data_IF_733385246342
#
_entry.id   IF_733385246342
#
_cell.length_a   1.000
_cell.length_b   1.000
_cell.length_c   1.000
_cell.angle_alpha   90.00
_cell.angle_beta   90.00
_cell.angle_gamma   90.00
#
_symmetry.space_group_name_H-M   'P 1'
#
loop_
_entity.id
_entity.type
_entity.pdbx_description
1 polymer ?
#
# COMPACT_ATOMS: atom_id res chain seq x y z
N UNK A 1 -26.44 -49.91 17.07
CA UNK A 1 -27.60 -51.25 16.67
C UNK A 1 -27.12 -51.66 15.28
N UNK A 2 -26.21 -52.75 15.33
CA UNK A 2 -25.99 -53.67 14.28
C UNK A 2 -25.33 -55.15 14.83
N UNK A 3 -25.72 -55.68 15.13
CA UNK A 3 -24.83 -57.08 16.10
C UNK A 3 -24.33 -57.74 14.45
N UNK A 4 -23.19 -58.33 14.48
CA UNK A 4 -22.69 -59.06 13.12
C UNK A 4 -22.55 -60.29 13.88
N UNK A 5 -23.32 -61.59 13.22
CA UNK A 5 -23.28 -62.52 13.79
C UNK A 5 -21.98 -63.46 13.44
N UNK A 6 -21.87 -64.27 14.39
CA UNK A 6 -21.05 -65.75 14.24
C UNK A 6 -20.84 -66.69 13.12
N UNK A 7 -19.81 -66.97 12.60
CA UNK A 7 -19.93 -68.34 11.79
C UNK A 7 -18.34 -68.54 11.46
N UNK A 8 -17.91 -69.21 12.92
CA UNK A 8 -16.44 -70.16 12.34
C UNK A 8 -16.45 -70.87 10.87
N UNK A 9 -15.19 -71.58 10.41
CA UNK A 9 -15.06 -72.62 9.49
C UNK A 9 -13.89 -72.30 8.83
N UNK A 10 -12.84 -73.12 9.35
CA UNK A 10 -11.38 -73.98 8.84
C UNK A 10 -11.51 -74.27 7.82
N UNK A 11 -10.50 -74.12 6.42
CA UNK A 11 -11.08 -74.96 5.89
C UNK A 11 -9.06 -74.30 4.93
N UNK A 12 -8.88 -76.01 5.34
CA UNK A 12 -7.28 -76.55 4.69
C UNK A 12 -7.12 -75.69 3.30
N UNK A 13 -5.84 -75.70 3.50
CA UNK A 13 -4.99 -75.69 2.31
C UNK A 13 -4.89 -76.54 1.55
N UNK A 14 -4.69 -75.98 -0.01
CA UNK A 14 -4.54 -76.74 -0.83
C UNK A 14 -3.99 -75.86 -1.90
N UNK A 15 -2.51 -75.76 -2.28
CA UNK A 15 -1.88 -74.91 -3.48
C UNK A 15 -2.45 -76.02 -4.93
N UNK A 16 -2.63 -75.23 -5.95
CA UNK A 16 -3.14 -75.60 -7.01
C UNK A 16 -2.32 -75.05 -8.01
N UNK A 17 -0.96 -76.18 -8.07
CA UNK A 17 -0.13 -76.12 -9.45
C UNK A 17 -0.82 -76.25 -10.50
N UNK A 18 -0.29 -76.45 -12.04
CA UNK A 18 -0.84 -76.12 -13.18
C UNK A 18 -1.71 -75.65 -14.20
N UNK A 19 -1.72 -74.21 -14.37
CA UNK A 19 -2.33 -74.00 -15.43
C UNK A 19 -1.97 -74.41 -16.79
N UNK A 20 -1.36 -75.38 -17.84
CA UNK A 20 -0.75 -75.57 -18.67
C UNK A 20 -1.07 -74.63 -19.67
N UNK A 21 -0.39 -74.07 -20.78
CA UNK A 21 -0.60 -73.26 -22.04
C UNK A 21 -0.49 -71.92 -22.29
N UNK A 22 1.18 -71.75 -22.25
CA UNK A 22 1.31 -70.12 -22.97
C UNK A 22 2.59 -70.36 -23.41
N UNK A 23 2.58 -70.37 -24.94
CA UNK A 23 3.98 -70.42 -25.89
C UNK A 23 5.09 -69.64 -25.19
N UNK A 24 6.22 -70.00 -25.67
CA UNK A 24 7.94 -69.23 -25.41
C UNK A 24 7.69 -68.51 -26.60
N UNK A 25 8.40 -67.29 -26.04
CA UNK A 25 9.41 -66.76 -26.81
C UNK A 25 9.01 -65.40 -26.96
N UNK A 26 8.92 -64.21 -26.46
CA UNK A 26 9.66 -62.78 -26.36
C UNK A 26 10.30 -62.33 -25.62
N UNK A 27 11.69 -62.15 -25.43
CA UNK A 27 12.49 -61.20 -25.05
C UNK A 27 12.64 -61.27 -23.44
N UNK A 28 13.41 -61.83 -23.23
CA UNK A 28 13.97 -62.08 -21.29
C UNK A 28 13.91 -60.92 -20.78
N UNK A 29 13.35 -59.56 -21.12
CA UNK A 29 14.04 -58.08 -20.18
C UNK A 29 12.29 -57.77 -19.68
N UNK A 30 11.26 -58.46 -19.56
CA UNK A 30 10.07 -58.36 -18.88
C UNK A 30 9.95 -58.69 -17.32
N UNK A 31 11.05 -59.10 -16.51
CA UNK A 31 11.01 -59.43 -15.55
C UNK A 31 12.20 -58.73 -14.41
N UNK A 32 12.92 -57.87 -14.74
CA UNK A 32 13.47 -56.95 -13.97
C UNK A 32 12.56 -55.44 -13.70
N UNK A 33 12.17 -55.82 -12.19
CA UNK A 33 11.56 -54.65 -11.24
C UNK A 33 10.90 -55.47 -10.37
N UNK A 34 10.86 -56.40 -10.01
CA UNK A 34 9.56 -56.95 -8.86
C UNK A 34 10.27 -57.61 -7.76
N UNK A 35 11.32 -56.64 -7.01
CA UNK A 35 11.70 -56.92 -5.97
C UNK A 35 10.79 -57.70 -4.52
N UNK A 36 10.28 -58.45 -4.65
CA UNK A 36 9.60 -58.90 -3.17
C UNK A 36 10.32 -58.50 -2.38
N UNK A 37 8.88 -57.74 -1.56
CA UNK A 37 9.05 -57.12 -0.55
C UNK A 37 9.16 -58.17 0.95
N UNK A 38 8.89 -59.44 0.67
CA UNK A 38 9.21 -60.03 2.02
C UNK A 38 10.92 -60.77 1.94
N UNK A 39 11.92 -60.55 1.15
CA UNK A 39 13.15 -60.72 1.05
C UNK A 39 14.17 -59.73 1.18
N UNK A 40 13.68 -58.76 1.62
CA UNK A 40 14.58 -57.28 1.97
C UNK A 40 15.21 -57.93 3.37
N UNK A 41 16.69 -57.40 3.30
CA UNK A 41 17.33 -57.57 3.95
C UNK A 41 18.13 -59.29 3.99
N UNK A 42 17.35 -60.37 3.25
CA UNK A 42 18.21 -61.40 3.62
C UNK A 42 19.02 -61.99 3.48
N UNK A 43 20.67 -62.35 4.45
CA UNK A 43 21.24 -62.79 4.08
C UNK A 43 21.50 -63.96 2.98
N UNK A 44 21.87 -63.34 1.21
CA UNK A 44 21.62 -64.02 0.77
C UNK A 44 23.04 -64.75 0.23
N UNK A 45 23.55 -66.09 -0.02
CA UNK A 45 24.05 -66.38 -0.16
C UNK A 45 25.41 -66.46 -1.14
N UNK A 46 26.59 -65.72 -1.03
CA UNK A 46 27.64 -65.38 -1.92
C UNK A 46 27.45 -65.27 -3.30
N UNK A 47 27.06 -63.99 -4.34
CA UNK A 47 27.33 -63.89 -5.52
C UNK A 47 29.05 -63.34 -5.72
N UNK A 48 29.56 -64.12 -6.64
CA UNK A 48 30.68 -64.56 -6.88
C UNK A 48 31.12 -62.87 -7.78
N UNK A 49 30.34 -62.17 -8.18
CA UNK A 49 30.55 -60.86 -9.12
C UNK A 49 30.93 -59.92 -8.31
N UNK A 50 31.59 -59.06 -8.15
CA UNK A 50 31.56 -57.87 -7.49
C UNK A 50 31.10 -56.72 -8.71
N UNK A 51 29.94 -56.23 -8.82
CA UNK A 51 29.33 -54.80 -9.62
C UNK A 51 29.14 -53.65 -8.73
N UNK A 52 30.31 -52.46 -9.62
CA UNK A 52 30.01 -51.43 -9.38
C UNK A 52 28.55 -50.37 -9.12
N UNK A 53 28.38 -50.00 -8.04
CA UNK A 53 26.86 -49.49 -7.89
C UNK A 53 27.44 -48.26 -8.44
N UNK A 54 26.84 -47.75 -9.53
CA UNK A 54 26.83 -46.45 -10.14
C UNK A 54 26.46 -45.62 -9.35
N UNK A 55 26.45 -45.10 -8.43
CA UNK A 55 26.03 -43.88 -8.05
C UNK A 55 24.49 -44.41 -7.34
N UNK A 56 24.09 -43.78 -5.92
CA UNK A 56 22.81 -43.89 -5.21
C UNK A 56 22.07 -43.17 -5.61
N UNK A 57 20.97 -42.82 -6.01
CA UNK A 57 19.75 -41.76 -5.86
C UNK A 57 19.81 -40.87 -4.37
N UNK A 58 19.61 -39.72 -4.19
CA UNK A 58 19.34 -39.68 -2.64
C UNK A 58 17.71 -39.97 -2.37
N UNK A 59 17.57 -40.29 -1.07
CA UNK A 59 16.16 -40.67 -0.63
C UNK A 59 15.46 -39.85 -1.12
N UNK A 60 14.25 -39.77 -1.56
CA UNK A 60 13.36 -38.77 -1.88
C UNK A 60 12.26 -38.50 -0.73
N UNK A 61 12.97 -37.16 0.01
CA UNK A 61 12.14 -37.19 1.28
C UNK A 61 10.86 -36.10 1.03
N UNK A 62 9.72 -36.85 1.68
CA UNK A 62 8.77 -36.21 1.30
C UNK A 62 8.48 -34.27 1.38
N UNK A 63 8.40 -33.82 0.69
CA UNK A 63 8.22 -31.90 0.77
C UNK A 63 7.65 -31.44 1.15
N UNK A 64 6.59 -32.22 2.36
CA UNK A 64 5.92 -31.33 2.96
C UNK A 64 6.17 -30.25 3.85
N UNK A 65 5.31 -29.42 4.14
CA UNK A 65 5.41 -28.21 5.06
C UNK A 65 5.39 -28.26 5.90
N UNK A 66 5.87 -28.81 7.14
CA UNK A 66 5.73 -28.77 8.77
C UNK A 66 5.90 -27.79 9.74
N UNK A 67 6.12 -26.48 9.31
CA UNK A 67 5.85 -25.28 10.06
C UNK A 67 4.72 -24.52 9.83
N UNK A 68 3.60 -24.34 10.49
CA UNK A 68 2.86 -22.78 10.31
C UNK A 68 3.37 -21.62 10.54
N UNK A 69 3.34 -20.90 9.64
CA UNK A 69 3.82 -19.16 10.72
C UNK A 69 3.08 -18.31 10.43
N UNK A 70 2.39 -17.19 11.39
CA UNK A 70 1.44 -16.80 11.85
C UNK A 70 1.57 -15.37 10.81
N UNK A 71 0.77 -14.67 10.50
CA UNK A 71 0.26 -13.85 9.54
C UNK A 71 1.29 -12.72 9.97
N UNK A 72 0.94 -11.94 11.20
CA UNK A 72 2.01 -10.62 12.12
C UNK A 72 3.23 -11.51 11.79
N UNK A 73 3.82 -12.61 12.06
CA UNK A 73 4.96 -12.94 12.24
C UNK A 73 5.96 -12.85 10.38
N UNK A 74 4.98 -13.28 9.54
CA UNK A 74 5.65 -13.36 8.09
C UNK A 74 5.33 -11.60 7.61
N UNK A 75 4.29 -10.53 8.53
CA UNK A 75 4.50 -9.69 8.01
C UNK A 75 5.88 -8.12 8.47
N UNK A 76 5.95 -9.30 10.03
CA UNK A 76 7.29 -8.26 10.41
C UNK A 76 8.24 -8.64 9.83
N UNK A 77 8.65 -9.75 9.40
CA UNK A 77 9.90 -10.32 8.47
C UNK A 77 10.00 -9.76 7.32
N UNK A 78 8.58 -9.60 6.47
CA UNK A 78 8.63 -9.58 4.87
C UNK A 78 8.12 -8.02 4.84
N UNK A 79 8.31 -7.25 4.96
CA UNK A 79 7.43 -5.89 5.04
C UNK A 79 7.94 -5.39 3.40
N UNK A 80 6.79 -4.98 2.65
CA UNK A 80 6.93 -4.43 1.64
C UNK A 80 7.89 -3.27 1.32
N UNK A 81 7.67 -2.00 2.57
CA UNK A 81 8.52 -0.95 2.32
C UNK A 81 9.47 -1.11 3.52
N UNK A 82 10.46 -0.16 2.94
CA UNK A 82 11.70 0.24 4.31
C UNK A 82 10.88 1.07 4.98
N UNK A 83 11.39 1.34 6.41
CA UNK A 83 10.96 2.25 7.22
C UNK A 83 11.53 4.03 6.26
N UNK A 84 10.46 4.50 6.34
CA UNK A 84 10.52 5.78 5.72
C UNK A 84 9.98 6.79 7.51
N UNK A 85 10.94 8.19 6.72
CA UNK A 85 10.77 8.84 8.09
C UNK A 85 10.02 9.65 8.45
N UNK A 86 8.91 9.92 8.12
CA UNK A 86 7.86 10.40 7.93
C UNK A 86 6.90 9.81 8.63
N UNK A 87 6.38 8.36 7.83
CA UNK A 87 5.36 7.79 8.05
C UNK A 87 5.84 6.82 8.38
N UNK A 88 6.65 6.21 9.35
CA UNK A 88 7.96 5.09 9.80
C UNK A 88 7.50 3.79 8.85
N UNK A 89 6.88 2.65 9.98
CA UNK A 89 6.78 1.34 9.23
C UNK A 89 4.91 1.17 9.30
N UNK A 90 5.12 0.07 8.09
CA UNK A 90 3.61 -1.04 8.06
C UNK A 90 3.37 -1.14 9.27
N UNK A 91 2.42 -1.61 9.82
CA UNK A 91 2.01 -2.41 11.27
C UNK A 91 1.95 -3.65 10.91
N UNK A 92 2.49 -4.66 11.92
CA UNK A 92 2.35 -6.10 11.92
C UNK A 92 0.79 -6.00 11.76
N UNK A 93 -0.36 -5.59 12.51
CA UNK A 93 -1.56 -6.16 12.45
C UNK A 93 -2.19 -5.23 11.61
N UNK A 94 -1.48 -4.22 10.78
CA UNK A 94 -2.56 -3.51 9.34
C UNK A 94 -3.31 -4.75 8.44
N UNK A 95 -4.42 -4.21 8.18
CA UNK A 95 -5.04 -4.87 7.13
C UNK A 95 -4.94 -4.41 5.27
N UNK A 96 -5.17 -5.16 4.40
CA UNK A 96 -5.00 -4.52 3.66
C UNK A 96 -5.81 -3.52 3.03
N UNK A 97 -7.67 -4.25 3.58
CA UNK A 97 -8.68 -3.27 3.53
C UNK A 97 -8.17 -1.91 4.18
N UNK A 98 -7.17 -2.07 5.49
CA UNK A 98 -7.04 -0.65 6.43
C UNK A 98 -5.72 -0.44 6.77
N UNK A 99 -4.57 -0.10 5.72
CA UNK A 99 -3.23 -0.63 6.10
C UNK A 99 -3.16 0.77 6.91
N UNK A 100 -2.22 0.36 8.03
CA UNK A 100 -1.88 1.06 9.24
C UNK A 100 -0.69 1.49 9.08
N UNK A 101 0.37 2.82 9.55
CA UNK A 101 1.72 3.09 9.36
C UNK A 101 1.81 3.06 11.06
N UNK A 102 2.67 3.10 11.76
CA UNK A 102 3.18 3.30 12.96
C UNK A 102 4.21 3.72 12.81
N UNK A 103 4.56 5.19 13.70
CA UNK A 103 6.00 6.09 13.56
C UNK A 103 5.87 5.91 15.51
N UNK A 104 7.49 6.30 15.44
CA UNK A 104 7.90 6.62 17.23
C UNK A 104 8.55 7.67 17.40
N UNK A 105 8.73 8.05 16.01
CA UNK A 105 9.67 9.77 15.96
C UNK A 105 9.08 11.44 15.88
N UNK A 106 9.34 11.97 16.69
CA UNK A 106 8.70 12.93 16.68
C UNK A 106 8.11 13.57 15.20
N UNK A 107 7.31 13.63 15.35
CA UNK A 107 5.85 14.38 14.13
C UNK A 107 6.20 16.03 14.49
N UNK A 108 6.32 16.61 13.64
CA UNK A 108 6.22 18.45 13.38
C UNK A 108 4.46 19.02 13.20
N UNK A 109 4.57 19.80 12.93
CA UNK A 109 3.09 20.34 12.47
C UNK A 109 1.85 19.95 11.93
N UNK A 110 1.32 20.47 12.23
CA UNK A 110 0.17 19.95 10.73
C UNK A 110 0.61 19.60 9.61
N UNK A 111 1.46 20.03 9.27
CA UNK A 111 1.98 20.01 7.70
C UNK A 111 2.89 18.49 7.82
N UNK A 112 3.19 18.10 8.63
CA UNK A 112 3.84 16.88 9.48
C UNK A 112 2.92 15.39 8.53
N UNK A 113 1.59 15.81 10.24
CA UNK A 113 0.36 15.11 9.46
C UNK A 113 -0.48 15.02 8.10
N UNK A 114 -0.34 15.71 7.14
CA UNK A 114 -0.48 16.02 5.60
C UNK A 114 0.32 15.66 5.02
N UNK A 115 1.73 15.36 5.24
CA UNK A 115 2.62 15.23 4.47
C UNK A 115 3.12 13.67 4.47
N UNK A 116 2.00 13.52 5.97
CA UNK A 116 2.02 11.56 6.06
C UNK A 116 0.94 11.21 5.27
N UNK A 117 -0.35 12.17 5.34
CA UNK A 117 -1.29 11.40 4.82
C UNK A 117 -1.38 11.40 3.44
N UNK A 118 -0.31 12.26 2.81
CA UNK A 118 0.25 11.92 1.19
C UNK A 118 0.73 11.06 1.02
N UNK A 119 2.37 10.83 1.45
CA UNK A 119 3.43 9.25 1.74
C UNK A 119 2.42 7.92 1.59
N UNK A 120 1.61 7.74 2.59
CA UNK A 120 0.76 6.85 2.92
C UNK A 120 -0.48 6.10 1.99
N UNK A 121 -1.13 7.35 1.14
CA UNK A 121 -1.63 7.50 -0.48
C UNK A 121 -0.79 6.79 -0.98
N UNK A 122 0.72 7.38 -1.40
CA UNK A 122 1.24 6.37 -2.54
C UNK A 122 1.71 5.23 -2.08
N UNK A 123 2.30 5.11 -0.84
CA UNK A 123 2.43 3.54 -0.65
C UNK A 123 1.19 2.65 -0.77
N UNK A 124 -0.03 3.32 -0.72
CA UNK A 124 -0.93 2.15 -0.85
C UNK A 124 -1.56 1.99 -2.42
N UNK A 125 -0.91 3.40 -2.73
CA UNK A 125 -1.33 3.16 -4.55
C UNK A 125 -0.30 1.92 -4.83
N UNK A 126 0.91 1.88 -4.40
CA UNK A 126 2.23 1.66 -5.04
C UNK A 126 1.69 -0.17 -4.84
N UNK A 127 1.33 -0.62 -3.12
CA UNK A 127 0.17 -1.78 -2.66
C UNK A 127 -0.50 -2.76 -3.55
N UNK A 128 -1.43 -1.61 -4.29
CA UNK A 128 -2.38 -1.41 -5.39
C UNK A 128 -1.51 -2.32 -7.43
N UNK A 129 -0.54 -1.71 -6.70
CA UNK A 129 0.17 -1.92 -8.06
C UNK A 129 0.10 -0.80 -9.34
N UNK A 130 -0.64 1.01 -8.75
CA UNK A 130 -0.58 1.83 -9.29
C UNK A 130 0.15 2.67 -8.91
N UNK A 131 0.84 3.73 -10.23
CA UNK A 131 1.74 4.59 -9.90
C UNK A 131 0.96 5.73 -9.74
N UNK A 132 0.52 6.41 -8.84
CA UNK A 132 -0.20 7.73 -8.49
C UNK A 132 0.84 8.73 -9.35
N UNK A 133 -0.32 9.70 -10.41
CA UNK A 133 -0.17 11.01 -10.96
C UNK A 133 0.02 11.73 -10.02
N UNK A 134 -1.34 12.14 -9.66
CA UNK A 134 -1.82 12.92 -8.81
C UNK A 134 -1.64 12.96 -7.26
N UNK A 135 -1.85 13.33 -6.30
CA UNK A 135 -2.38 13.43 -5.01
C UNK A 135 -3.24 14.53 -4.91
N UNK A 136 -4.34 14.38 -4.58
CA UNK A 136 -5.60 15.60 -4.24
C UNK A 136 -5.97 15.20 -2.43
N UNK A 137 -5.92 15.98 -1.49
CA UNK A 137 -6.23 15.96 -0.10
C UNK A 137 -7.25 17.14 0.29
N UNK A 138 -8.77 15.94 0.51
CA UNK A 138 -9.98 16.63 0.65
C UNK A 138 -10.33 16.59 2.25
N UNK A 139 -11.50 18.15 2.70
CA UNK A 139 -11.50 17.97 3.79
C UNK A 139 -11.14 17.52 4.98
N UNK A 140 -9.74 18.21 5.06
CA UNK A 140 -8.53 17.96 5.73
C UNK A 140 -9.17 18.91 7.41
N UNK A 141 -8.98 18.22 8.41
CA UNK A 141 -9.91 18.70 9.38
C UNK A 141 -8.68 18.01 10.52
N UNK A 142 -8.34 19.97 11.27
CA UNK A 142 -7.57 19.14 12.59
C UNK A 142 -8.90 19.36 13.92
N UNK A 143 -8.45 18.04 14.56
CA UNK A 143 -8.92 18.39 15.93
C UNK A 143 -8.10 18.71 17.00
N UNK A 144 -6.96 17.80 17.22
CA UNK A 144 -6.23 18.31 18.14
C UNK A 144 -4.47 18.26 17.73
N UNK A 145 -3.73 19.54 18.03
CA UNK A 145 -2.02 19.51 17.61
C UNK A 145 -1.41 18.60 18.50
N UNK A 146 -0.61 17.53 18.13
CA UNK A 146 0.08 17.34 19.32
C UNK A 146 1.78 17.91 19.34
N UNK A 147 1.61 18.14 20.62
CA UNK A 147 2.49 18.93 21.26
C UNK A 147 3.81 17.78 21.89
N UNK A 148 5.38 17.78 21.74
CA UNK A 148 6.02 17.18 22.32
C UNK A 148 6.55 17.75 23.67
N UNK A 149 6.13 16.59 24.72
CA UNK A 149 7.01 16.91 25.56
C UNK A 149 8.31 16.02 25.72
N UNK A 150 9.41 16.36 25.95
CA UNK A 150 10.49 15.96 26.65
C UNK A 150 10.50 15.09 27.70
N UNK A 151 10.40 13.69 26.97
CA UNK A 151 10.77 12.75 28.15
C UNK A 151 9.41 11.61 27.98
N UNK A 152 8.65 12.23 27.64
CA UNK A 152 7.06 11.06 27.11
C UNK A 152 7.65 10.16 25.82
N UNK A 153 7.12 8.76 26.12
CA UNK A 153 7.11 7.95 24.58
C UNK A 153 5.59 8.35 24.09
N UNK A 154 5.50 8.61 22.67
CA UNK A 154 4.67 9.14 21.67
C UNK A 154 4.47 7.97 20.45
N UNK A 155 3.44 6.82 20.37
CA UNK A 155 3.30 6.41 19.04
C UNK A 155 2.06 7.42 18.08
N UNK A 156 2.32 7.63 17.17
CA UNK A 156 1.47 8.09 16.06
C UNK A 156 1.24 6.38 14.97
N UNK A 157 0.01 6.68 15.07
CA UNK A 157 -0.63 5.10 14.03
C UNK A 157 -1.52 6.87 12.91
N UNK A 158 -0.97 6.18 11.43
CA UNK A 158 -2.35 6.59 10.75
C UNK A 158 -2.86 5.34 10.14
N UNK A 159 -3.94 5.50 9.74
CA UNK A 159 -4.96 4.61 9.33
C UNK A 159 -5.59 4.88 8.16
N UNK A 160 -5.59 4.18 6.84
CA UNK A 160 -6.23 4.60 5.48
C UNK A 160 -7.57 3.42 5.54
N UNK A 161 -8.64 4.14 5.38
CA UNK A 161 -9.36 3.23 5.26
C UNK A 161 -10.10 3.71 3.99
N UNK A 162 -10.47 2.85 2.90
CA UNK A 162 -11.25 2.86 1.60
C UNK A 162 -12.77 3.67 2.00
N UNK A 163 -12.94 4.79 1.55
CA UNK A 163 -14.35 5.33 1.43
C UNK A 163 -15.08 4.99 0.09
N UNK A 164 -16.34 4.00 -0.05
CA UNK A 164 -16.47 3.82 -1.07
C UNK A 164 -18.14 4.88 -1.67
N UNK A 165 -17.96 5.78 -0.83
CA UNK A 165 -19.48 6.46 -0.62
C UNK A 165 -19.69 7.34 -1.54
N UNK A 166 -18.43 7.95 -2.99
CA UNK A 166 -18.99 8.31 -4.24
C UNK A 166 -18.99 7.69 -5.15
N UNK A 167 -18.04 6.48 -5.17
CA UNK A 167 -17.66 5.82 -5.95
C UNK A 167 -16.66 5.96 -7.05
N UNK A 168 -15.70 6.96 -6.56
CA UNK A 168 -14.55 7.14 -6.32
C UNK A 168 -13.80 6.79 -5.75
N UNK A 169 -12.09 6.10 -5.91
CA UNK A 169 -11.33 5.59 -5.06
C UNK A 169 -10.97 6.75 -4.32
N UNK A 170 -11.09 7.01 -3.19
CA UNK A 170 -11.02 8.26 -2.47
C UNK A 170 -10.67 6.94 -0.69
N UNK A 171 -9.86 7.55 -0.09
CA UNK A 171 -9.01 6.87 0.93
C UNK A 171 -9.58 7.97 2.06
N UNK A 172 -10.44 7.37 3.31
CA UNK A 172 -10.07 8.23 4.16
C UNK A 172 -8.79 7.94 5.21
N UNK A 173 -8.33 9.23 5.75
CA UNK A 173 -7.51 8.84 6.85
C UNK A 173 -7.53 9.29 7.69
N UNK A 174 -6.98 8.57 8.87
CA UNK A 174 -7.26 9.25 10.58
C UNK A 174 -5.53 9.19 11.30
N UNK A 175 -5.48 9.74 11.59
CA UNK A 175 -4.34 10.23 12.50
C UNK A 175 -4.55 10.21 13.79
N UNK A 176 -3.41 9.54 14.94
CA UNK A 176 -3.77 9.73 16.34
C UNK A 176 -2.53 9.06 16.83
N UNK A 177 -2.53 9.65 17.60
CA UNK A 177 -1.38 9.45 19.09
C UNK A 177 -1.65 8.64 20.19
N UNK A 178 -0.56 7.95 20.68
CA UNK A 178 -1.03 7.51 22.01
C UNK A 178 0.11 7.91 22.46
N UNK A 179 -0.46 8.74 24.09
CA UNK A 179 0.71 9.10 24.81
C UNK A 179 0.24 8.14 25.85
N UNK A 180 1.83 8.19 26.82
CA UNK A 180 1.83 7.50 28.16
C UNK A 180 1.36 8.19 29.32
N UNK A 181 -0.17 8.08 29.72
CA UNK A 181 -1.19 8.60 30.75
C UNK A 181 -1.92 8.94 29.83
N UNK A 182 -2.46 9.67 28.96
CA UNK A 182 -3.57 9.95 28.39
C UNK A 182 -4.53 9.17 27.42
N UNK A 183 -3.45 8.13 26.89
CA UNK A 183 -4.23 7.41 25.91
C UNK A 183 -4.32 7.83 24.46
N UNK A 184 -5.36 7.03 23.57
CA UNK A 184 -5.66 7.66 22.37
C UNK A 184 -6.27 9.00 21.94
N UNK A 185 -4.98 10.04 21.93
CA UNK A 185 -5.85 11.13 20.82
C UNK A 185 -5.78 11.26 19.40
N UNK A 186 -7.33 11.78 18.84
CA UNK A 186 -7.25 11.98 17.27
C UNK A 186 -6.50 12.96 17.20
N UNK A 187 -5.73 13.17 15.95
CA UNK A 187 -5.38 14.64 15.93
C UNK A 187 -6.08 15.28 14.47
N UNK A 188 -5.83 14.90 13.85
CA UNK A 188 -7.01 14.95 12.12
C UNK A 188 -7.33 13.76 11.56
N UNK A 189 -8.11 14.46 10.75
CA UNK A 189 -8.96 13.18 9.64
C UNK A 189 -9.49 14.21 8.38
N UNK A 190 -9.13 13.02 7.09
CA UNK A 190 -9.58 13.80 6.19
C UNK A 190 -9.90 12.54 5.08
N UNK A 191 -9.29 12.97 3.75
CA UNK A 191 -9.82 12.34 2.77
C UNK A 191 -8.47 12.74 1.38
N UNK A 192 -7.70 11.66 1.58
CA UNK A 192 -7.19 11.54 0.04
C UNK A 192 -7.53 10.61 -0.95
N UNK A 193 -7.06 11.67 -2.49
CA UNK A 193 -8.08 10.45 -3.90
C UNK A 193 -6.26 10.44 -4.31
N UNK A 194 -5.83 9.26 -5.06
CA UNK A 194 -5.07 9.31 -5.64
C UNK A 194 -5.45 8.95 -7.38
N UNK A 195 -5.55 10.03 -8.10
CA UNK A 195 -5.17 9.87 -9.36
C UNK A 195 -4.59 8.93 -10.13
N UNK A 196 -5.07 7.85 -10.71
CA UNK A 196 -3.95 7.35 -12.12
C UNK A 196 -3.71 8.14 -12.83
N UNK A 197 -2.49 7.97 -13.78
CA UNK A 197 -2.32 8.71 -14.88
C UNK A 197 -3.22 7.96 -15.88
N UNK A 198 -4.41 8.86 -16.59
CA UNK A 198 -4.94 8.66 -17.34
C UNK A 198 -4.04 9.07 -18.60
N UNK A 199 -3.35 8.13 -19.33
CA UNK A 199 -3.06 8.14 -20.97
C UNK A 199 -4.13 8.95 -21.33
N UNK A 200 -4.69 10.04 -21.19
CA UNK A 200 -4.79 10.52 -22.33
C UNK A 200 -4.10 10.87 -23.79
N UNK A 201 -4.12 9.52 -24.54
CA UNK A 201 -3.74 9.71 -25.77
C UNK A 201 -3.93 10.78 -26.86
N UNK A 202 -3.33 11.78 -26.75
CA UNK A 202 -3.37 13.20 -27.47
C UNK A 202 -3.42 12.61 -29.27
N UNK A 203 -4.78 12.70 -29.28
CA UNK A 203 -4.89 12.24 -31.24
C UNK A 203 -4.03 13.46 -31.31
N UNK A 204 -2.87 13.17 -32.19
CA UNK A 204 -2.31 13.89 -32.58
C UNK A 204 -3.03 14.41 -34.24
N UNK A 205 -3.80 15.71 -34.31
CA UNK A 205 -4.72 15.55 -35.34
C UNK A 205 -3.59 15.90 -36.63
N UNK A 206 -3.58 14.93 -37.68
CA UNK A 206 -2.83 14.83 -38.94
C UNK A 206 -3.55 15.95 -39.50
N UNK A 207 -2.14 16.65 -39.64
CA UNK A 207 -2.58 18.18 -40.63
C UNK A 207 -2.80 17.47 -42.00
N UNK A 208 -4.22 17.64 -42.45
CA UNK A 208 -4.80 17.12 -43.60
C UNK A 208 -4.23 18.62 -44.50
N UNK A 209 -2.86 18.37 -45.12
CA UNK A 209 -2.61 19.87 -45.92
C UNK A 209 -3.65 19.69 -47.30
N UNK A 210 -5.20 20.65 -47.21
CA UNK A 210 -5.61 20.79 -48.34
C UNK A 210 -4.84 22.01 -49.07
N UNK A 211 -4.91 21.83 -50.63
CA UNK A 211 -4.47 22.68 -51.52
C UNK A 211 -5.18 23.85 -52.10
N UNK A 212 -5.36 24.93 -51.79
CA UNK A 212 -6.11 26.54 -52.00
C UNK A 212 -6.47 26.20 -53.76
N UNK A 213 -7.44 26.50 -53.72
CA UNK A 213 -8.48 27.94 -54.98
C UNK A 213 -9.29 28.48 -54.79
N UNK A 214 -8.53 29.90 -54.95
CA UNK A 214 -9.14 31.30 -54.93
C UNK A 214 -10.43 31.29 -56.05
N UNK A 215 -11.71 31.74 -55.33
CA UNK A 215 -12.10 32.49 -56.21
C UNK A 215 -12.89 33.07 -54.92
N UNK A 216 -13.02 34.70 -55.38
CA UNK A 216 -13.36 35.90 -54.39
C UNK A 216 -15.26 36.14 -54.64
N UNK A 217 -15.87 36.33 -53.64
CA UNK A 217 -16.90 37.94 -53.74
C UNK A 217 -17.17 38.33 -52.37
N UNK A 218 -16.67 39.58 -52.09
CA UNK A 218 -17.24 40.27 -51.01
C UNK A 218 -18.52 40.94 -50.72
N UNK A 219 -18.46 40.66 -48.85
CA UNK A 219 -19.98 41.36 -48.83
C UNK A 219 -19.79 41.58 -47.10
N UNK A 220 -20.17 42.71 -47.08
CA UNK A 220 -19.22 43.85 -45.58
C UNK A 220 -21.06 43.09 -44.47
N UNK A 221 -20.83 42.94 -43.16
CA UNK A 221 -21.43 43.36 -42.59
C UNK A 221 -20.51 42.86 -41.04
N UNK A 222 -19.77 44.16 -40.32
CA UNK A 222 -20.66 44.52 -38.80
C UNK A 222 -19.52 43.79 -37.42
N UNK A 223 -19.02 44.41 -36.91
CA UNK A 223 -18.62 44.58 -35.57
C UNK A 223 -19.54 43.82 -34.67
N UNK A 224 -18.36 43.06 -33.49
CA UNK A 224 -18.55 43.63 -32.24
C UNK A 224 -16.73 43.01 -31.60
N UNK A 225 -16.40 43.54 -31.21
CA UNK A 225 -15.44 42.79 -29.81
C UNK A 225 -16.15 42.38 -28.86
N UNK A 226 -15.77 40.56 -28.67
CA UNK A 226 -16.60 39.91 -27.48
C UNK A 226 -15.37 39.67 -26.67
N UNK A 227 -15.12 39.64 -26.03
CA UNK A 227 -14.21 39.90 -24.63
C UNK A 227 -14.24 38.49 -23.97
N UNK A 228 -12.84 37.98 -23.56
CA UNK A 228 -12.81 36.18 -22.94
C UNK A 228 -13.84 36.43 -21.63
N UNK A 229 -14.61 35.90 -21.49
CA UNK A 229 -15.04 35.39 -20.21
C UNK A 229 -14.78 34.74 -19.68
N UNK A 230 -13.56 35.17 -18.43
CA UNK A 230 -13.26 33.77 -17.69
C UNK A 230 -14.37 33.78 -16.26
N UNK A 231 -14.41 32.57 -16.34
CA UNK A 231 -15.04 31.92 -15.57
C UNK A 231 -14.86 32.13 -13.62
N UNK A 232 -16.03 32.80 -13.19
CA UNK A 232 -15.75 33.18 -11.82
C UNK A 232 -15.67 32.14 -11.12
N UNK A 233 -14.85 32.39 -9.52
CA UNK A 233 -14.07 31.47 -8.35
C UNK A 233 -15.88 31.36 -7.71
N UNK A 234 -16.16 30.44 -7.63
CA UNK A 234 -16.86 30.02 -6.44
C UNK A 234 -17.03 30.89 -4.97
N UNK A 235 -18.44 31.10 -4.52
CA UNK A 235 -19.15 31.56 -3.56
C UNK A 235 -19.10 30.95 -2.37
N UNK A 236 -18.56 30.57 -1.46
CA UNK A 236 -18.72 29.39 -0.59
C UNK A 236 -19.27 30.50 0.94
N UNK A 237 -20.30 30.28 0.69
CA UNK A 237 -20.59 30.71 2.26
C UNK A 237 -20.12 30.31 3.47
N UNK A 238 -19.46 30.68 4.20
CA UNK A 238 -18.61 30.77 5.59
C UNK A 238 -19.29 31.08 6.53
N UNK A 239 -20.22 30.64 7.19
CA UNK A 239 -20.97 31.37 8.60
C UNK A 239 -20.03 31.39 9.55
N UNK A 240 -19.35 32.49 9.81
CA UNK A 240 -18.20 32.30 10.76
C UNK A 240 -18.68 32.77 12.34
N UNK A 241 -17.78 31.56 12.96
CA UNK A 241 -17.67 32.14 14.32
C UNK A 241 -16.96 33.12 14.60
N UNK A 242 -17.78 34.35 15.42
CA UNK A 242 -16.48 35.33 15.76
C UNK A 242 -15.54 35.38 17.03
N UNK A 243 -14.53 35.00 16.48
CA UNK A 243 -13.40 35.19 17.23
C UNK A 243 -13.01 37.05 16.81
N UNK A 244 -12.80 37.37 17.98
CA UNK A 244 -11.92 38.70 17.62
C UNK A 244 -11.04 38.80 17.08
N UNK A 245 -10.76 39.16 15.88
CA UNK A 245 -9.73 39.63 14.90
C UNK A 245 -9.47 40.92 15.04
N UNK A 246 -8.52 41.48 16.06
CA UNK A 246 -8.16 42.87 16.09
C UNK A 246 -7.64 43.40 13.94
N UNK A 247 -8.26 44.65 14.03
CA UNK A 247 -8.00 45.37 12.60
C UNK A 247 -7.24 45.23 12.20
N UNK A 248 -6.61 44.88 11.30
CA UNK A 248 -4.99 45.31 11.12
C UNK A 248 -5.04 46.63 10.10
N UNK A 249 -4.55 47.62 10.85
CA UNK A 249 -5.01 48.94 10.46
C UNK A 249 -3.96 49.21 8.85
N UNK A 250 -2.73 48.60 8.74
CA UNK A 250 -1.72 47.89 7.15
C UNK A 250 -1.29 47.10 6.94
N UNK A 251 -1.10 47.07 5.65
CA UNK A 251 -0.51 45.58 5.60
C UNK A 251 1.03 45.14 6.06
N UNK A 252 1.06 44.59 6.80
CA UNK A 252 1.93 43.96 7.20
C UNK A 252 2.84 43.30 6.00
N UNK A 253 3.82 44.09 5.94
CA UNK A 253 5.04 43.24 4.44
C UNK A 253 6.20 43.71 5.74
N UNK A 254 6.82 42.56 5.72
CA UNK A 254 8.07 42.10 6.57
C UNK A 254 8.82 40.68 5.52
N UNK A 255 10.34 41.02 6.05
CA UNK A 255 11.44 39.87 5.51
C UNK A 255 11.33 39.23 6.80
N UNK A 256 11.37 37.96 6.60
CA UNK A 256 10.96 36.25 7.18
C UNK A 256 11.66 36.34 8.57
N UNK A 257 12.98 36.99 8.70
CA UNK A 257 13.46 37.36 9.81
C UNK A 257 13.07 37.97 10.81
N UNK A 258 12.34 39.08 10.75
CA UNK A 258 11.84 40.29 10.73
C UNK A 258 10.51 39.53 11.79
N UNK A 259 9.87 38.71 11.31
CA UNK A 259 8.45 38.30 11.68
C UNK A 259 8.91 36.77 12.44
N UNK A 260 10.04 36.20 12.52
CA UNK A 260 10.41 35.18 13.33
C UNK A 260 11.05 35.92 14.72
N UNK A 261 11.46 36.66 14.49
CA UNK A 261 11.57 37.22 15.96
C UNK A 261 9.95 38.06 16.56
N UNK A 262 9.72 38.71 15.65
CA UNK A 262 8.48 39.00 16.08
C UNK A 262 7.50 37.63 16.84
N UNK A 263 7.20 37.00 15.92
CA UNK A 263 6.76 35.45 16.54
C UNK A 263 7.59 35.10 18.38
N UNK A 264 9.16 34.83 17.88
CA UNK A 264 9.57 34.59 19.37
C UNK A 264 9.23 35.80 20.38
N UNK A 265 8.96 36.91 20.38
CA UNK A 265 8.51 37.91 21.56
C UNK A 265 6.78 37.54 21.35
N UNK A 266 6.59 36.99 20.80
CA UNK A 266 4.96 36.20 21.41
C UNK A 266 4.93 34.87 21.83
N UNK A 267 6.37 34.49 22.03
CA UNK A 267 6.21 32.93 22.65
C UNK A 267 6.59 31.80 21.90
N UNK A 268 6.11 31.93 20.62
CA UNK A 268 6.32 31.14 19.13
C UNK A 268 7.55 30.94 18.60
N UNK A 269 8.78 29.72 19.08
CA UNK A 269 9.86 29.64 18.71
C UNK A 269 10.22 28.92 18.00
N UNK A 270 10.35 28.99 16.60
CA UNK A 270 10.54 28.13 15.37
C UNK A 270 12.13 27.29 15.23
N UNK A 271 12.42 26.29 15.27
CA UNK A 271 13.99 26.16 14.93
C UNK A 271 14.35 26.27 13.73
N UNK A 272 15.43 26.43 13.43
CA UNK A 272 16.59 26.85 11.95
C UNK A 272 15.83 26.16 11.13
N UNK A 273 15.28 25.07 11.72
CA UNK A 273 15.08 24.11 9.94
C UNK A 273 13.88 24.92 9.24
N UNK A 274 12.71 25.04 10.11
CA UNK A 274 11.65 26.08 9.95
C UNK A 274 11.68 27.16 9.94
N UNK A 275 12.77 27.87 9.71
CA UNK A 275 13.04 29.12 9.51
C UNK A 275 13.20 29.43 7.91
N UNK A 276 11.88 29.00 6.75
CA UNK A 276 12.27 29.19 5.82
C UNK A 276 11.19 29.97 5.10
N UNK A 277 10.55 31.12 5.68
CA UNK A 277 10.17 31.93 5.30
C UNK A 277 11.07 33.42 4.62
N UNK A 278 11.16 33.57 3.42
CA UNK A 278 11.62 34.68 2.55
C UNK A 278 10.84 35.92 3.14
N UNK A 279 9.36 36.23 2.40
CA UNK A 279 9.14 37.59 2.67
C UNK A 279 7.19 36.96 3.12
N UNK A 280 6.76 37.72 3.70
CA UNK A 280 5.41 37.98 4.00
C UNK A 280 4.80 39.33 3.12
N UNK A 281 3.61 39.41 2.80
CA UNK A 281 2.72 40.50 2.72
C UNK A 281 1.02 40.01 2.89
N UNK A 282 0.78 40.37 4.55
CA UNK A 282 -0.27 40.35 5.04
C UNK A 282 -1.38 41.27 4.24
N UNK A 283 -2.45 41.11 3.57
CA UNK A 283 -3.15 42.63 3.87
C UNK A 283 -4.75 42.13 4.51
N UNK A 284 -5.94 42.86 4.61
CA UNK A 284 -6.87 42.51 5.50
C UNK A 284 -7.63 41.05 4.98
N UNK A 285 -7.33 40.78 3.78
CA UNK A 285 -7.89 39.67 3.04
C UNK A 285 -7.31 38.26 2.62
N UNK A 286 -6.23 38.78 2.58
CA UNK A 286 -5.04 37.74 2.51
C UNK A 286 -3.64 37.82 2.61
N UNK A 287 -3.14 36.66 2.87
CA UNK A 287 -2.17 36.33 3.53
C UNK A 287 -0.68 35.73 2.36
N UNK A 288 -0.30 36.18 1.99
CA UNK A 288 0.82 35.52 0.95
C UNK A 288 2.05 35.74 1.20
N UNK A 289 2.66 34.40 1.18
CA UNK A 289 4.07 34.23 2.23
C UNK A 289 4.95 33.39 0.63
N UNK A 290 5.81 33.71 0.63
CA UNK A 290 7.11 33.41 -0.05
C UNK A 290 8.30 32.18 0.48
#
# INVERSE_FOLDING_TARGET
>A
MQRISRGTLIEVERAASLVAGRVDISDGTETCGAVSRDNINHNREEQEKTDLIPGIYWYPWTRQKYWYESRISQQHRLKPFARHDLLGTLADWSSDLEPTWRNSRILFPVAGFMSMAIEAANQRASLKGIEASRLEVNNFTVTECLFLEDGFEFEVLLTLRSSNLSGEKADEFHNSSQESGRGWIEHCTGVVKAETPTVTRRRSASTFFADTSLSDTASSSNTSNGEIEADAPATLDNKARKSGAGKLQRPIAGSGESIYKYLGTLGVTYPRSFQSLIELTANETEVAAR
#
